data_IF_596024106272
#
_entry.id   IF_596024106272
#
_cell.length_a   1.000
_cell.length_b   1.000
_cell.length_c   1.000
_cell.angle_alpha   90.00
_cell.angle_beta   90.00
_cell.angle_gamma   90.00
#
_symmetry.space_group_name_H-M   'P 1'
#
loop_
_entity.id
_entity.type
_entity.pdbx_description
1 polymer ?
#
# COMPACT_ATOMS: atom_id res chain seq x y z
N UNK A 1 -10.60 -16.51 35.01
CA UNK A 1 -11.50 -16.63 34.35
C UNK A 1 -11.94 -15.18 33.06
N UNK A 2 -12.17 -14.36 34.07
CA UNK A 2 -12.76 -13.25 33.36
C UNK A 2 -11.65 -12.35 32.56
N UNK A 3 -10.33 -12.54 32.80
CA UNK A 3 -9.28 -12.14 32.30
C UNK A 3 -9.17 -12.37 31.29
N UNK A 4 -9.18 -13.63 30.74
CA UNK A 4 -8.26 -14.00 29.56
C UNK A 4 -9.32 -13.37 28.30
N UNK A 5 -10.37 -13.80 28.72
CA UNK A 5 -11.81 -13.30 27.69
C UNK A 5 -11.25 -11.92 27.36
N UNK A 6 -11.22 -11.04 28.50
CA UNK A 6 -10.92 -9.41 28.64
C UNK A 6 -9.90 -9.28 27.33
N UNK A 7 -8.58 -10.12 27.61
CA UNK A 7 -7.50 -9.98 27.06
C UNK A 7 -7.88 -10.48 25.39
N UNK A 8 -8.54 -11.30 25.53
CA UNK A 8 -8.30 -12.20 23.92
C UNK A 8 -9.20 -10.82 23.03
N UNK A 9 -10.43 -10.17 23.89
CA UNK A 9 -11.27 -8.90 22.95
C UNK A 9 -10.48 -8.01 22.11
N UNK A 10 -9.47 -7.88 23.46
CA UNK A 10 -8.46 -6.19 23.14
C UNK A 10 -7.92 -6.65 21.78
N UNK A 11 -6.95 -7.90 21.82
CA UNK A 11 -6.08 -8.63 21.05
C UNK A 11 -6.62 -8.38 19.63
N UNK A 12 -7.94 -8.84 19.22
CA UNK A 12 -8.81 -8.87 18.40
C UNK A 12 -9.03 -7.39 17.41
N UNK A 13 -9.21 -6.39 18.86
CA UNK A 13 -9.64 -5.20 18.10
C UNK A 13 -8.01 -4.48 18.12
N UNK A 14 -7.07 -4.83 18.37
CA UNK A 14 -6.08 -4.39 18.08
C UNK A 14 -5.61 -5.07 16.57
N UNK A 15 -5.77 -6.06 16.27
CA UNK A 15 -5.54 -6.68 14.75
C UNK A 15 -6.41 -6.23 14.03
N UNK A 16 -7.80 -5.65 14.33
CA UNK A 16 -8.79 -5.18 13.18
C UNK A 16 -8.18 -3.39 13.24
N UNK A 17 -7.21 -2.65 13.51
CA UNK A 17 -7.02 -1.10 13.64
C UNK A 17 -5.79 -1.56 12.48
N UNK A 18 -5.39 -2.71 12.61
CA UNK A 18 -3.94 -2.58 11.68
C UNK A 18 -3.62 -2.93 10.34
N UNK A 19 -4.84 -2.87 10.00
CA UNK A 19 -4.74 -3.19 8.16
C UNK A 19 -5.68 -2.43 7.57
N UNK A 20 -4.34 -1.30 7.15
CA UNK A 20 -4.22 -0.48 6.35
C UNK A 20 -3.64 -0.44 4.91
N UNK A 21 -3.08 -1.58 4.61
CA UNK A 21 -2.32 -1.45 3.31
C UNK A 21 -2.79 -2.75 3.07
N UNK A 22 -2.67 -2.83 1.77
CA UNK A 22 -2.84 -4.10 0.68
C UNK A 22 -1.30 -4.36 0.89
N UNK A 23 -0.85 -6.03 1.17
CA UNK A 23 0.12 -6.53 0.70
C UNK A 23 0.37 -8.01 -0.12
N UNK A 24 0.73 -8.00 -1.08
CA UNK A 24 0.45 -8.96 -2.32
C UNK A 24 1.96 -9.56 -2.84
N UNK A 25 2.07 -10.70 -3.30
CA UNK A 25 3.27 -11.67 -3.79
C UNK A 25 2.90 -11.64 -4.84
N UNK A 26 3.71 -11.59 -6.46
CA UNK A 26 3.50 -12.24 -7.54
C UNK A 26 4.82 -13.26 -8.10
N UNK A 27 4.58 -13.95 -8.69
CA UNK A 27 5.94 -14.67 -9.48
C UNK A 27 6.81 -13.92 -10.59
N UNK A 28 7.88 -13.89 -10.47
CA UNK A 28 8.74 -13.09 -11.34
C UNK A 28 10.21 -13.80 -11.73
N UNK A 29 10.77 -13.56 -12.87
CA UNK A 29 11.43 -14.06 -12.97
C UNK A 29 13.25 -13.54 -12.72
N UNK A 30 13.84 -14.10 -12.20
CA UNK A 30 14.61 -13.59 -11.41
C UNK A 30 16.13 -14.24 -12.01
N UNK A 31 16.13 -14.84 -12.95
CA UNK A 31 17.26 -15.62 -13.79
C UNK A 31 18.19 -14.64 -13.68
N UNK A 32 18.35 -13.20 -14.06
CA UNK A 32 19.03 -12.20 -14.63
C UNK A 32 19.96 -11.66 -13.02
N UNK A 33 19.06 -12.46 -12.23
CA UNK A 33 19.75 -11.32 -10.89
C UNK A 33 18.94 -10.52 -10.56
N UNK A 34 17.71 -10.14 -10.81
CA UNK A 34 17.08 -8.66 -10.61
C UNK A 34 15.15 -8.95 -11.12
N UNK A 35 14.72 -8.18 -10.87
CA UNK A 35 13.10 -8.48 -10.73
C UNK A 35 13.37 -7.15 -11.70
N UNK A 36 12.27 -7.16 -12.78
CA UNK A 36 12.12 -5.75 -14.03
C UNK A 36 10.78 -5.95 -14.31
N UNK A 37 10.44 -5.19 -13.76
CA UNK A 37 8.77 -4.25 -13.93
C UNK A 37 8.88 -3.13 -15.00
N UNK A 38 7.54 -2.69 -15.63
CA UNK A 38 7.71 -1.50 -16.58
C UNK A 38 7.24 -0.35 -15.53
N UNK A 39 6.59 -0.51 -14.48
CA UNK A 39 7.03 0.87 -13.67
C UNK A 39 7.76 1.34 -12.46
N UNK A 40 8.50 0.00 -12.35
CA UNK A 40 9.44 -0.10 -10.97
C UNK A 40 10.75 -0.11 -11.75
N UNK A 41 10.96 -0.91 -12.90
CA UNK A 41 12.07 -0.59 -13.13
C UNK A 41 13.59 -2.17 -13.09
N UNK A 42 14.20 -2.08 -12.62
CA UNK A 42 14.89 -3.07 -12.40
C UNK A 42 15.42 -3.25 -11.27
N UNK A 43 15.66 -4.10 -10.39
CA UNK A 43 15.68 -4.35 -8.94
C UNK A 43 16.07 -5.75 -8.69
N UNK A 44 17.05 -5.11 -8.03
CA UNK A 44 18.35 -6.20 -7.88
C UNK A 44 17.68 -7.54 -6.61
N UNK A 45 17.76 -8.80 -7.03
CA UNK A 45 17.18 -9.58 -6.14
C UNK A 45 17.93 -9.44 -4.32
N UNK A 46 17.27 -9.57 -3.09
CA UNK A 46 17.40 -8.49 -2.04
C UNK A 46 16.71 -6.93 -1.78
N UNK A 47 16.77 -6.28 -2.97
CA UNK A 47 16.71 -5.05 -2.92
C UNK A 47 15.03 -4.46 -2.70
N UNK A 48 15.08 -3.42 -2.91
CA UNK A 48 13.79 -3.04 -3.40
C UNK A 48 13.45 -1.57 -4.52
N UNK A 49 12.07 -1.39 -4.92
CA UNK A 49 11.91 -0.08 -5.21
C UNK A 49 10.23 0.50 -5.52
N UNK A 50 9.96 1.01 -6.09
CA UNK A 50 9.07 1.71 -6.45
C UNK A 50 8.10 1.95 -7.60
N UNK A 51 6.82 1.51 -7.80
CA UNK A 51 5.81 2.25 -8.46
C UNK A 51 5.47 2.97 -7.71
N UNK A 52 5.52 4.56 -8.44
CA UNK A 52 4.96 5.63 -7.93
C UNK A 52 3.30 5.39 -8.61
N UNK A 53 3.96 4.96 -9.83
CA UNK A 53 2.46 4.95 -10.44
C UNK A 53 1.24 4.42 -9.88
N UNK A 54 1.45 3.34 -8.89
CA UNK A 54 0.46 2.44 -8.05
C UNK A 54 0.84 2.88 -6.86
N UNK A 55 1.78 3.68 -6.23
CA UNK A 55 1.82 3.65 -5.38
C UNK A 55 2.60 2.59 -4.43
N UNK A 56 3.49 2.34 -4.82
CA UNK A 56 3.76 1.17 -4.09
C UNK A 56 4.87 0.57 -3.80
N UNK A 57 5.42 -0.11 -2.81
CA UNK A 57 7.37 -0.16 -2.66
C UNK A 57 7.14 -2.05 -2.91
N UNK A 58 7.86 -1.82 -3.99
CA UNK A 58 8.16 -3.50 -4.47
C UNK A 58 9.46 -4.25 -3.66
N UNK A 59 9.64 -5.11 -3.48
CA UNK A 59 10.58 -5.91 -2.68
C UNK A 59 11.16 -6.99 -3.74
N UNK A 60 12.01 -6.75 -4.01
CA UNK A 60 12.61 -8.03 -5.12
C UNK A 60 13.02 -9.33 -4.47
N UNK A 61 12.65 -10.50 -4.17
CA UNK A 61 13.35 -11.35 -3.70
C UNK A 61 13.59 -12.54 -5.01
N UNK A 62 13.90 -13.94 -4.53
CA UNK A 62 14.09 -15.03 -5.84
C UNK A 62 12.83 -15.46 -6.17
N UNK A 63 12.90 -15.42 -7.49
CA UNK A 63 11.72 -15.83 -8.14
C UNK A 63 10.20 -14.96 -8.03
N UNK A 64 9.97 -14.07 -6.73
CA UNK A 64 9.20 -13.30 -6.79
C UNK A 64 9.33 -12.12 -6.59
N UNK A 65 7.65 -11.55 -5.72
CA UNK A 65 8.15 -9.69 -5.68
C UNK A 65 6.76 -9.84 -4.62
N UNK A 66 7.19 -9.09 -3.79
CA UNK A 66 6.60 -8.89 -2.61
C UNK A 66 6.17 -7.54 -2.87
N UNK A 67 4.80 -7.06 -2.54
CA UNK A 67 4.32 -5.84 -2.93
C UNK A 67 3.64 -4.60 -1.90
N UNK A 68 3.86 -3.77 -1.32
CA UNK A 68 2.80 -2.80 -0.55
C UNK A 68 2.66 -1.71 -1.71
N UNK A 69 1.12 -1.88 -0.80
CA UNK A 69 0.29 -0.65 -1.39
C UNK A 69 -0.75 0.01 -0.30
N UNK A 70 -1.24 1.07 -1.13
CA UNK A 70 -2.48 2.14 0.15
C UNK A 70 -3.68 0.83 0.32
N UNK A 71 -4.72 1.26 0.86
CA UNK A 71 -5.44 0.52 1.05
C UNK A 71 -6.53 1.45 0.64
N UNK A 72 -7.57 0.58 -0.52
CA UNK A 72 -8.49 1.23 -1.22
C UNK A 72 -9.32 2.61 -0.46
N UNK A 73 -9.16 3.46 -0.83
CA UNK A 73 -10.51 4.50 -0.43
C UNK A 73 -11.32 5.15 -1.57
N UNK A 74 -12.65 5.48 -0.78
CA UNK A 74 -14.10 5.65 -1.64
C UNK A 74 -14.42 6.53 -0.68
N UNK A 75 -14.78 7.52 -1.86
CA UNK A 75 -15.27 9.04 -1.61
C UNK A 75 -16.57 9.07 -2.14
N UNK A 76 -17.54 9.50 -1.41
CA UNK A 76 -19.15 9.39 -1.49
C UNK A 76 -19.31 11.00 -1.71
N UNK A 77 -18.52 11.59 -1.70
CA UNK A 77 -19.14 13.09 -1.73
C UNK A 77 -19.56 13.61 -3.34
N UNK A 78 -20.34 14.37 -3.71
CA UNK A 78 -20.65 14.62 -5.18
C UNK A 78 -19.68 15.92 -5.09
N UNK A 79 -19.22 16.78 -6.51
CA UNK A 79 -18.58 17.52 -6.60
C UNK A 79 -17.15 17.59 -5.51
N UNK A 80 -16.39 16.31 -5.08
CA UNK A 80 -15.62 16.19 -4.40
C UNK A 80 -14.59 15.28 -4.96
N UNK A 81 -13.04 15.38 -5.03
CA UNK A 81 -12.07 13.93 -5.42
C UNK A 81 -11.49 13.81 -4.40
N UNK A 82 -10.31 12.59 -4.51
CA UNK A 82 -9.61 12.09 -3.64
C UNK A 82 -8.39 12.65 -4.76
N UNK A 83 -6.82 13.54 -4.01
CA UNK A 83 -6.07 13.93 -4.49
C UNK A 83 -4.81 12.90 -3.59
N UNK A 84 -3.98 12.15 -4.42
CA UNK A 84 -2.57 11.74 -3.57
C UNK A 84 -1.86 12.84 -3.64
N UNK A 85 -0.82 12.78 -2.90
CA UNK A 85 0.13 13.47 -2.35
C UNK A 85 1.30 12.76 -3.64
N UNK A 86 2.45 13.36 -3.72
CA UNK A 86 3.82 13.03 -5.35
C UNK A 86 4.34 12.26 -3.92
N UNK A 87 5.30 11.71 -4.29
CA UNK A 87 6.12 10.67 -3.50
C UNK A 87 6.47 9.54 -3.72
N UNK A 88 7.50 8.30 -2.79
CA UNK A 88 6.75 7.10 -2.98
C UNK A 88 5.89 6.73 -2.19
N UNK A 89 5.76 5.45 -2.10
CA UNK A 89 4.98 4.83 -0.91
C UNK A 89 6.11 4.74 0.43
N UNK A 90 5.51 5.14 1.75
CA UNK A 90 3.76 5.54 1.95
C UNK A 90 3.56 6.98 1.67
N UNK A 91 4.27 7.68 1.29
CA UNK A 91 4.04 9.20 1.77
C UNK A 91 2.74 9.51 0.18
N UNK A 92 2.51 8.52 -1.06
CA UNK A 92 2.17 8.53 -2.21
C UNK A 92 0.65 8.39 -1.13
N UNK A 93 0.86 7.52 -0.39
CA UNK A 93 -0.96 6.88 0.41
C UNK A 93 -1.69 7.92 0.88
N UNK A 94 -0.83 8.84 0.97
CA UNK A 94 -1.81 10.05 2.12
C UNK A 94 -2.47 10.85 0.91
N UNK A 95 -3.59 11.50 1.50
CA UNK A 95 -4.70 11.69 0.34
C UNK A 95 -5.10 12.93 0.97
N UNK A 96 -5.80 13.94 0.09
CA UNK A 96 -6.81 14.98 0.57
C UNK A 96 -7.56 15.20 0.10
N UNK A 97 -9.09 15.46 0.23
CA UNK A 97 -9.90 15.70 -0.31
C UNK A 97 -10.25 17.34 -1.18
N UNK A 98 -10.37 17.43 -2.27
CA UNK A 98 -10.65 18.82 -3.05
C UNK A 98 -11.82 18.77 -3.67
N UNK A 99 -12.72 19.74 -3.38
CA UNK A 99 -14.10 20.01 -3.67
C UNK A 99 -14.48 21.14 -4.50
N UNK A 100 -15.31 20.87 -5.75
CA UNK A 100 -15.38 22.09 -6.28
C UNK A 100 -15.98 23.27 -5.25
N UNK A 101 -15.45 24.46 -5.12
CA UNK A 101 -15.76 25.49 -4.77
C UNK A 101 -16.80 26.12 -5.00
N UNK A 102 -18.15 25.81 -4.42
CA UNK A 102 -18.86 26.57 -5.17
C UNK A 102 -19.36 27.22 -4.02
N UNK A 103 -19.19 27.60 -3.30
CA UNK A 103 -19.92 28.06 -2.61
C UNK A 103 -19.74 29.02 -2.10
N UNK A 104 -19.57 29.08 -2.62
CA UNK A 104 -19.68 29.94 -2.67
C UNK A 104 -19.82 30.54 -2.56
#
# INVERSE_FOLDING_TARGET
>A
MKLCCVLSVSMLLLLAVQSRAYVYSGDMDTSSGYCVGEHFGRIPVGGYGYDDEKCEKVFCVREHINVHGCSPVQLDAPGCRLVSRNGHFPDCCRIHVECDDDDE
#
